data_IF_686836205651
#
_entry.id   IF_686836205651
#
_cell.length_a   1.000
_cell.length_b   1.000
_cell.length_c   1.000
_cell.angle_alpha   90.00
_cell.angle_beta   90.00
_cell.angle_gamma   90.00
#
_symmetry.space_group_name_H-M   'P 1'
#
loop_
_entity.id
_entity.type
_entity.pdbx_description
1 polymer ?
#
# COMPACT_ATOMS: atom_id res chain seq x y z
N UNK A 1 0.27 -51.67 49.78
CA UNK A 1 -0.08 -50.55 49.88
C UNK A 1 0.49 -50.38 48.70
N UNK A 2 0.09 -49.47 47.57
CA UNK A 2 0.57 -49.36 46.34
C UNK A 2 0.21 -47.83 45.93
N UNK A 3 1.16 -47.11 46.13
CA UNK A 3 0.52 -45.46 45.69
C UNK A 3 0.75 -45.12 44.69
N UNK A 4 0.31 -45.30 43.63
CA UNK A 4 -0.19 -44.63 42.19
C UNK A 4 0.34 -43.08 42.26
N UNK A 5 1.58 -42.86 41.66
CA UNK A 5 1.86 -41.16 41.14
C UNK A 5 0.90 -41.14 40.09
N UNK A 6 0.11 -40.31 39.73
CA UNK A 6 -0.37 -39.47 38.80
C UNK A 6 0.95 -38.68 37.89
N UNK A 7 1.32 -38.87 36.95
CA UNK A 7 1.98 -37.99 36.08
C UNK A 7 0.85 -37.19 35.61
N UNK A 8 0.91 -35.62 36.33
CA UNK A 8 0.33 -34.52 34.90
C UNK A 8 0.83 -34.44 34.28
N UNK A 9 0.63 -34.70 33.00
CA UNK A 9 0.99 -34.30 31.66
C UNK A 9 0.11 -32.95 31.20
N UNK A 10 1.05 -32.17 31.50
CA UNK A 10 0.45 -31.04 31.23
C UNK A 10 0.64 -30.61 29.09
N UNK A 11 -0.31 -30.66 29.00
CA UNK A 11 -0.72 -30.35 27.31
C UNK A 11 0.05 -29.26 26.34
N UNK A 12 1.16 -28.98 26.30
CA UNK A 12 2.24 -27.82 26.27
C UNK A 12 1.42 -27.59 24.08
N UNK A 13 0.15 -26.93 24.67
CA UNK A 13 -0.39 -26.50 23.54
C UNK A 13 0.42 -25.90 23.16
N UNK A 14 1.38 -25.88 22.09
CA UNK A 14 2.15 -25.34 21.18
C UNK A 14 1.11 -24.39 20.37
N UNK A 15 0.81 -22.83 20.47
CA UNK A 15 0.59 -21.87 19.98
C UNK A 15 0.89 -21.59 18.74
N UNK A 16 1.09 -22.33 17.80
CA UNK A 16 1.90 -21.72 16.25
C UNK A 16 1.08 -20.38 16.10
N UNK A 17 1.62 -19.05 16.34
CA UNK A 17 1.31 -17.93 15.84
C UNK A 17 1.62 -17.82 14.47
N UNK A 18 0.65 -18.29 13.90
CA UNK A 18 0.42 -18.35 12.15
C UNK A 18 0.56 -16.49 12.12
N UNK A 19 1.59 -15.96 11.89
CA UNK A 19 2.18 -14.35 11.64
C UNK A 19 1.49 -14.61 10.25
N UNK A 20 0.28 -14.30 10.17
CA UNK A 20 -0.24 -14.24 8.18
C UNK A 20 0.44 -12.93 7.91
N UNK A 21 1.49 -12.62 7.42
CA UNK A 21 2.01 -11.65 6.63
C UNK A 21 1.45 -12.18 5.34
N UNK A 22 0.65 -11.08 5.25
CA UNK A 22 0.12 -11.07 3.30
C UNK A 22 1.37 -11.47 2.62
N UNK A 23 0.97 -12.65 1.77
CA UNK A 23 2.19 -12.95 0.75
C UNK A 23 1.60 -12.13 -0.38
N UNK A 24 2.93 -11.38 -0.90
CA UNK A 24 2.47 -10.83 -2.14
C UNK A 24 1.28 -11.18 -2.82
N UNK A 25 0.23 -10.94 -4.30
CA UNK A 25 -0.27 -11.96 -5.00
C UNK A 25 0.88 -12.28 -6.16
N UNK A 26 1.13 -13.56 -6.41
CA UNK A 26 1.96 -13.57 -7.47
C UNK A 26 1.05 -13.12 -9.02
N UNK A 27 0.17 -12.74 -8.97
CA UNK A 27 0.02 -12.05 -10.42
C UNK A 27 -1.03 -10.48 -10.33
N UNK A 28 0.60 -9.84 -9.61
CA UNK A 28 0.42 -8.53 -9.47
C UNK A 28 -0.08 -6.96 -10.66
N UNK A 29 -0.16 -7.91 -12.11
CA UNK A 29 -0.64 -7.07 -13.37
C UNK A 29 -2.05 -7.60 -13.38
N UNK A 30 -3.01 -8.53 -12.70
CA UNK A 30 -4.00 -8.95 -12.90
C UNK A 30 -4.68 -8.56 -11.54
N UNK A 31 -5.97 -7.62 -11.63
CA UNK A 31 -6.79 -6.96 -10.49
C UNK A 31 -7.61 -8.54 -9.69
N UNK A 32 -8.16 -8.78 -10.64
CA UNK A 32 -8.98 -9.82 -10.19
C UNK A 32 -8.08 -10.77 -9.33
N UNK A 33 -6.81 -11.14 -9.41
CA UNK A 33 -6.13 -11.81 -8.44
C UNK A 33 -5.45 -11.20 -7.53
N UNK A 34 -5.32 -10.42 -7.63
CA UNK A 34 -4.97 -9.15 -6.68
C UNK A 34 -6.30 -9.34 -5.53
N UNK A 35 -7.06 -8.98 -5.87
CA UNK A 35 -8.56 -9.19 -4.94
C UNK A 35 -9.13 -10.46 -4.59
N UNK A 36 -8.20 -11.72 -4.66
CA UNK A 36 -8.34 -12.48 -3.60
C UNK A 36 -7.39 -12.32 -2.57
N UNK A 37 -6.90 -11.19 -2.26
CA UNK A 37 -5.92 -11.33 -1.03
C UNK A 37 -6.63 -10.55 0.37
N UNK A 38 -6.13 -11.24 1.20
CA UNK A 38 -6.92 -10.82 2.41
C UNK A 38 -6.04 -10.45 3.53
N UNK A 39 -6.45 -9.20 4.31
CA UNK A 39 -5.63 -8.67 5.83
C UNK A 39 -6.09 -10.08 6.30
N UNK A 40 -6.27 -10.99 7.03
CA UNK A 40 -6.65 -12.08 7.71
C UNK A 40 -7.96 -12.51 7.67
N UNK A 41 -8.50 -12.79 8.43
CA UNK A 41 -10.55 -13.17 8.61
C UNK A 41 -11.28 -12.19 7.68
N UNK A 42 -11.32 -10.63 7.76
CA UNK A 42 -12.13 -9.70 7.59
C UNK A 42 -11.79 -8.83 6.54
N UNK A 43 -10.61 -8.87 6.48
CA UNK A 43 -10.51 -7.83 6.01
C UNK A 43 -10.08 -7.51 4.18
N UNK A 44 -10.98 -8.08 3.37
CA UNK A 44 -11.25 -8.01 1.87
C UNK A 44 -10.14 -6.92 0.99
N UNK A 45 -9.34 -7.30 0.25
CA UNK A 45 -8.82 -6.07 -0.65
C UNK A 45 -9.34 -5.49 -1.50
N UNK A 46 -10.45 -5.69 -2.25
CA UNK A 46 -11.70 -5.21 -2.85
C UNK A 46 -12.76 -4.68 -2.61
N UNK A 47 -12.75 -4.67 -1.18
CA UNK A 47 -14.07 -3.76 -0.06
C UNK A 47 -13.15 -2.87 0.08
N UNK A 48 -11.96 -2.86 0.84
CA UNK A 48 -10.66 -1.76 0.83
C UNK A 48 -10.88 -0.92 0.01
N UNK A 49 -10.51 -0.98 -1.04
CA UNK A 49 -10.11 0.12 -2.20
C UNK A 49 -11.56 0.52 -2.64
N UNK A 50 -12.97 -0.54 -2.66
CA UNK A 50 -14.30 0.56 -3.26
C UNK A 50 -14.67 1.46 -1.67
N UNK A 51 -14.20 1.16 -0.42
CA UNK A 51 -14.72 2.18 0.81
C UNK A 51 -13.67 3.03 0.45
N UNK A 52 -12.54 3.23 0.01
CA UNK A 52 -11.25 4.34 -0.17
C UNK A 52 -12.04 5.00 -1.50
N UNK A 53 -12.35 4.37 -2.27
CA UNK A 53 -13.37 5.48 -3.45
C UNK A 53 -14.14 5.66 -3.32
N UNK A 54 -15.29 4.94 -2.55
CA UNK A 54 -16.65 5.77 -1.97
C UNK A 54 -16.28 7.25 -1.04
N UNK A 55 -15.03 7.03 -0.32
CA UNK A 55 -14.90 8.06 0.70
C UNK A 55 -13.80 9.54 -0.03
N UNK A 56 -13.47 8.68 -0.96
CA UNK A 56 -12.76 9.83 -1.51
C UNK A 56 -12.41 10.64 -3.39
N UNK A 57 -13.44 9.46 -3.68
CA UNK A 57 -13.80 9.89 -4.88
C UNK A 57 -12.79 9.49 -6.00
N UNK A 58 -11.53 8.96 -5.41
CA UNK A 58 -10.56 8.46 -6.11
C UNK A 58 -11.16 6.84 -6.69
N UNK A 59 -10.85 6.89 -7.98
CA UNK A 59 -11.30 5.36 -8.93
C UNK A 59 -9.96 4.08 -8.17
N UNK A 60 -11.16 3.40 -8.01
CA UNK A 60 -10.10 1.69 -7.50
C UNK A 60 -9.23 1.47 -8.09
N UNK A 61 -8.93 1.38 -9.66
CA UNK A 61 -8.26 1.40 -10.40
C UNK A 61 -7.15 2.40 -10.65
N UNK A 62 -7.18 3.23 -10.40
CA UNK A 62 -5.99 4.68 -9.77
C UNK A 62 -5.08 4.19 -8.46
N UNK A 63 -6.06 4.00 -7.16
CA UNK A 63 -5.73 3.85 -5.76
C UNK A 63 -4.47 2.07 -6.46
N UNK A 64 -4.87 1.27 -6.71
CA UNK A 64 -4.30 -0.02 -6.86
C UNK A 64 -3.06 -0.30 -7.61
N UNK A 65 -3.13 0.58 -9.01
CA UNK A 65 -1.82 0.97 -9.37
C UNK A 65 -0.62 1.75 -9.11
N UNK A 66 -1.37 2.63 -8.49
CA UNK A 66 -0.42 3.71 -6.74
C UNK A 66 0.48 2.83 -6.32
N UNK A 67 -0.68 1.41 -5.59
CA UNK A 67 0.09 0.86 -4.50
C UNK A 67 0.94 -0.03 -5.36
N UNK A 68 0.30 -0.90 -6.39
CA UNK A 68 1.15 -1.55 -7.44
C UNK A 68 3.01 -0.95 -7.58
N UNK A 69 2.29 0.06 -8.03
CA UNK A 69 4.05 0.56 -8.29
C UNK A 69 5.01 0.90 -7.26
N UNK A 70 4.44 1.42 -6.16
CA UNK A 70 4.91 1.56 -4.78
C UNK A 70 5.59 0.69 -3.98
N UNK A 71 4.71 -0.76 -3.99
CA UNK A 71 5.55 -1.68 -3.19
C UNK A 71 5.20 -3.32 -3.78
N UNK A 72 4.88 -3.13 -4.75
CA UNK A 72 4.48 -4.73 -5.57
C UNK A 72 3.37 -5.42 -4.91
N UNK A 73 2.62 -4.45 -3.90
CA UNK A 73 1.44 -5.45 -3.54
C UNK A 73 2.08 -5.63 -1.72
N UNK A 74 3.70 -5.32 -1.16
CA UNK A 74 4.54 -6.04 -0.32
C UNK A 74 4.21 -5.12 1.00
N UNK A 75 3.85 -5.54 1.78
CA UNK A 75 3.26 -4.83 2.78
C UNK A 75 4.40 -4.13 3.99
N UNK A 76 5.61 -5.15 3.55
CA UNK A 76 6.90 -4.87 4.70
C UNK A 76 7.78 -4.12 3.47
N UNK A 77 7.68 -3.74 2.45
CA UNK A 77 8.17 -3.12 1.28
C UNK A 77 9.12 -1.87 2.04
N UNK A 78 10.86 -1.83 1.77
CA UNK A 78 11.52 -0.69 2.06
C UNK A 78 12.90 -0.39 1.25
N UNK A 79 12.73 0.81 1.18
CA UNK A 79 14.26 1.30 0.74
C UNK A 79 15.27 0.33 0.32
N UNK A 80 16.31 0.55 -0.05
CA UNK A 80 17.43 -0.24 0.29
C UNK A 80 18.48 0.32 1.04
N UNK A 81 19.03 -0.15 1.91
CA UNK A 81 20.02 0.52 2.82
C UNK A 81 21.03 0.92 1.55
N UNK A 82 22.14 1.99 1.97
CA UNK A 82 23.18 2.95 1.90
C UNK A 82 24.05 1.61 2.40
N UNK A 83 24.94 1.66 1.43
CA UNK A 83 26.55 0.84 1.95
C UNK A 83 27.36 1.34 2.12
N UNK A 84 28.25 1.47 3.64
CA UNK A 84 29.26 2.37 4.20
C UNK A 84 30.49 1.16 3.83
N UNK A 85 31.49 1.83 3.06
CA UNK A 85 32.76 0.97 2.89
C UNK A 85 32.49 0.12 1.53
N UNK A 86 30.79 0.35 0.80
CA UNK A 86 30.53 -0.59 -0.10
C UNK A 86 30.09 -2.26 0.27
N UNK A 87 30.15 -2.06 1.79
CA UNK A 87 29.91 -3.53 1.98
C UNK A 87 28.39 -3.77 3.02
N UNK A 88 28.84 -3.07 4.00
CA UNK A 88 28.15 -3.22 5.20
C UNK A 88 27.06 -1.62 4.60
N UNK A 89 25.89 -2.85 5.15
CA UNK A 89 24.36 -1.89 4.90
C UNK A 89 24.63 -1.25 6.60
N UNK A 90 23.88 0.65 6.11
CA UNK A 90 24.15 1.53 6.54
C UNK A 90 23.05 2.22 6.61
N UNK A 91 22.66 3.51 6.40
CA UNK A 91 21.38 4.16 6.53
C UNK A 91 20.35 3.85 5.15
N UNK A 92 19.06 4.07 5.94
CA UNK A 92 18.13 3.73 4.59
C UNK A 92 17.85 5.18 3.82
N UNK A 93 18.24 4.81 2.27
CA UNK A 93 17.99 6.42 1.96
C UNK A 93 16.31 7.48 1.64
N UNK A 94 15.49 6.69 2.34
CA UNK A 94 13.92 7.34 2.98
C UNK A 94 13.77 6.45 3.92
N UNK A 95 12.74 7.25 4.57
CA UNK A 95 11.43 6.51 5.54
C UNK A 95 10.51 5.87 5.22
N UNK A 96 10.52 5.72 3.82
CA UNK A 96 9.15 4.82 2.65
C UNK A 96 9.23 3.74 3.33
N UNK A 97 7.88 3.07 3.64
CA UNK A 97 7.80 1.46 4.21
C UNK A 97 5.92 1.24 3.82
N UNK A 98 6.07 -0.06 3.83
CA UNK A 98 4.93 -0.61 3.50
C UNK A 98 4.07 -0.76 2.28
N UNK A 99 2.89 -1.22 2.39
CA UNK A 99 2.02 -1.00 0.72
C UNK A 99 1.86 0.44 -0.19
N UNK A 100 2.08 1.40 0.70
CA UNK A 100 2.23 3.07 0.05
C UNK A 100 2.92 3.65 0.18
N UNK A 101 4.36 2.83 0.63
CA UNK A 101 5.78 3.53 1.00
C UNK A 101 5.48 5.00 0.92
N UNK A 102 4.64 5.48 1.81
CA UNK A 102 4.27 6.51 2.50
C UNK A 102 5.44 7.11 3.65
N UNK A 103 5.97 8.41 3.22
CA UNK A 103 7.09 9.12 4.27
C UNK A 103 6.50 9.07 5.84
N UNK A 104 7.81 9.15 6.62
CA UNK A 104 6.87 9.40 8.07
C UNK A 104 5.95 10.30 8.17
N UNK A 105 6.92 11.67 7.93
CA UNK A 105 5.91 12.95 7.77
C UNK A 105 4.55 13.12 6.87
N UNK A 106 4.32 12.76 6.29
CA UNK A 106 3.67 12.54 5.39
C UNK A 106 2.29 11.57 5.74
N UNK A 107 2.93 10.13 6.71
CA UNK A 107 1.99 9.56 7.30
C UNK A 107 1.76 9.80 8.49
N UNK A 108 2.32 10.62 9.21
CA UNK A 108 1.96 11.40 10.79
C UNK A 108 0.54 12.48 10.39
N UNK A 109 1.04 13.30 8.80
CA UNK A 109 -0.17 14.24 8.69
C UNK A 109 -1.61 13.41 8.20
N UNK A 110 -1.75 12.33 7.86
CA UNK A 110 -2.63 11.67 7.36
C UNK A 110 -3.24 11.09 8.50
N UNK A 111 -2.73 10.84 9.57
CA UNK A 111 -3.22 10.19 10.71
C UNK A 111 -3.42 11.24 11.85
N UNK A 112 -2.93 12.70 11.29
CA UNK A 112 -3.99 14.07 12.22
C UNK A 112 -4.80 14.09 11.52
N UNK A 113 -5.07 14.49 9.82
CA UNK A 113 -6.36 15.22 9.66
C UNK A 113 -7.50 14.12 9.55
N UNK A 114 -7.26 12.66 9.32
CA UNK A 114 -7.80 11.88 9.24
C UNK A 114 -8.67 11.29 10.59
N UNK A 115 -7.93 11.59 11.83
CA UNK A 115 -8.27 11.32 13.29
C UNK A 115 -8.07 9.47 13.33
N UNK A 116 -7.12 8.77 12.14
CA UNK A 116 -6.83 7.38 12.66
C UNK A 116 -5.44 7.43 12.99
N UNK A 117 -5.13 7.40 14.36
CA UNK A 117 -4.13 6.80 14.81
C UNK A 117 -3.87 5.56 14.99
N UNK A 118 -4.26 4.77 14.82
CA UNK A 118 -4.20 3.65 14.74
C UNK A 118 -3.69 2.47 13.41
N UNK A 119 -3.57 3.61 12.30
CA UNK A 119 -3.30 2.91 11.10
C UNK A 119 -2.19 2.65 11.15
N UNK A 120 -1.63 1.37 10.16
CA UNK A 120 -0.76 1.17 10.00
C UNK A 120 0.05 0.85 8.74
N UNK A 121 1.04 1.43 7.96
CA UNK A 121 1.59 1.12 6.74
C UNK A 121 1.39 -0.44 6.06
N UNK A 122 1.85 -1.40 7.23
CA UNK A 122 1.55 -2.55 6.50
C UNK A 122 -0.08 -3.25 6.14
N UNK A 123 -0.64 -2.99 6.64
CA UNK A 123 -2.28 -3.18 6.38
C UNK A 123 -2.42 -2.49 5.24
N UNK A 124 -2.99 -3.46 4.80
CA UNK A 124 -3.51 -2.88 3.17
C UNK A 124 -4.86 -1.99 3.09
N UNK A 125 -5.61 -2.03 3.92
CA UNK A 125 -6.72 -0.93 4.07
C UNK A 125 -6.67 0.54 4.73
N UNK A 126 -5.57 0.34 5.80
CA UNK A 126 -4.81 1.52 6.03
C UNK A 126 -4.10 2.02 4.91
N UNK A 127 -3.69 1.23 4.41
CA UNK A 127 -2.71 1.92 3.13
C UNK A 127 -3.17 2.30 2.14
N UNK A 128 -4.12 1.75 1.37
CA UNK A 128 -5.05 2.21 0.43
C UNK A 128 -6.12 3.33 0.91
N UNK A 129 -6.41 3.58 2.12
CA UNK A 129 -7.29 4.71 2.27
C UNK A 129 -6.27 6.03 2.56
N UNK A 130 -5.01 5.95 3.00
CA UNK A 130 -3.99 7.01 2.88
C UNK A 130 -3.93 7.40 1.42
N UNK A 131 -3.56 6.39 0.51
CA UNK A 131 -3.83 7.06 -1.30
C UNK A 131 -4.39 7.27 -1.54
N UNK A 132 -5.92 6.95 -0.97
CA UNK A 132 -7.26 7.60 -1.71
C UNK A 132 -6.70 9.29 -0.64
N UNK A 133 -6.46 9.48 0.67
CA UNK A 133 -6.79 10.73 0.94
C UNK A 133 -5.69 11.68 0.08
N UNK A 134 -4.27 10.84 -0.28
CA UNK A 134 -3.04 11.92 -1.08
C UNK A 134 -3.27 12.24 -2.15
N UNK A 135 -4.35 10.97 -2.61
CA UNK A 135 -4.61 11.69 -4.27
C UNK A 135 -5.80 12.83 -4.12
N UNK A 136 -6.92 12.26 -3.06
CA UNK A 136 -8.02 13.49 -3.14
C UNK A 136 -7.72 15.06 -2.47
N UNK A 137 -6.63 15.04 -1.79
CA UNK A 137 -5.78 16.22 -1.56
C UNK A 137 -5.15 16.82 -3.18
N UNK A 138 -4.72 16.13 -3.81
CA UNK A 138 -3.98 16.39 -4.67
C UNK A 138 -5.05 16.88 -6.25
N UNK A 139 -6.53 16.30 -6.04
CA UNK A 139 -7.34 16.71 -6.98
C UNK A 139 -7.69 18.13 -6.21
N UNK A 140 -8.46 17.97 -4.68
CA UNK A 140 -8.98 19.73 -4.48
C UNK A 140 -7.97 20.50 -4.41
N UNK A 141 -6.40 20.46 -4.18
CA UNK A 141 -5.71 21.80 -3.99
C UNK A 141 -4.83 22.06 -5.42
N UNK A 142 -5.34 21.23 -6.48
CA UNK A 142 -4.06 21.26 -7.66
C UNK A 142 -5.07 21.08 -8.99
N UNK A 143 -6.26 20.68 -9.10
CA UNK A 143 -7.38 20.92 -10.04
C UNK A 143 -6.48 19.29 -10.85
N UNK A 144 -6.45 18.34 -10.27
CA UNK A 144 -6.13 17.20 -11.00
C UNK A 144 -7.93 16.56 -11.04
N UNK A 145 -7.77 15.61 -12.41
CA UNK A 145 -8.91 14.77 -12.77
C UNK A 145 -8.78 13.76 -11.80
N UNK A 146 -9.64 12.88 -10.70
CA UNK A 146 -9.90 11.97 -10.05
C UNK A 146 -9.27 10.69 -10.84
N UNK A 147 -9.12 10.18 -12.44
CA UNK A 147 -8.92 9.78 -12.85
C UNK A 147 -7.54 9.44 -13.68
N UNK A 148 -6.91 10.89 -13.77
CA UNK A 148 -5.44 11.25 -14.37
C UNK A 148 -4.34 11.04 -13.25
N UNK A 149 -5.18 9.77 -13.52
CA UNK A 149 -3.61 8.87 -12.74
C UNK A 149 -1.73 9.00 -12.86
N UNK A 150 -1.92 9.54 -14.65
CA UNK A 150 -0.60 10.09 -14.77
C UNK A 150 0.08 11.29 -13.54
N UNK A 151 -1.07 12.15 -13.87
CA UNK A 151 -0.47 13.45 -12.54
C UNK A 151 -0.82 13.33 -11.61
N UNK A 152 -1.52 12.17 -10.76
CA UNK A 152 -1.54 11.90 -9.63
C UNK A 152 -0.33 10.85 -9.01
N UNK A 153 -0.17 10.49 -9.71
CA UNK A 153 1.15 9.53 -9.35
C UNK A 153 2.57 10.77 -9.79
N UNK A 154 2.54 11.75 -10.37
CA UNK A 154 3.73 12.58 -10.26
C UNK A 154 3.59 13.03 -9.06
N UNK A 155 2.39 13.98 -8.67
CA UNK A 155 2.13 14.32 -7.11
C UNK A 155 2.77 13.82 -6.42
N UNK A 156 2.44 12.39 -6.13
CA UNK A 156 2.60 11.43 -5.31
C UNK A 156 4.24 11.00 -4.79
N UNK A 157 5.31 10.86 -6.24
CA UNK A 157 6.02 10.37 -6.15
C UNK A 157 6.69 12.00 -5.89
N UNK A 158 6.72 13.17 -6.20
CA UNK A 158 7.71 14.24 -6.27
C UNK A 158 7.05 14.94 -4.88
N UNK A 159 6.07 14.80 -3.65
CA UNK A 159 5.34 15.15 -3.43
C UNK A 159 4.38 16.63 -3.92
N UNK A 160 3.42 17.35 -3.13
CA UNK A 160 2.81 18.44 -3.55
C UNK A 160 3.50 19.42 -3.85
N UNK A 161 4.86 20.07 -3.26
CA UNK A 161 5.83 20.86 -3.52
C UNK A 161 6.09 20.45 -4.85
N UNK A 162 6.98 19.60 -5.42
CA UNK A 162 7.67 18.74 -6.34
C UNK A 162 6.71 19.55 -7.81
N UNK A 163 5.59 18.44 -8.05
CA UNK A 163 4.83 18.64 -8.19
C UNK A 163 4.31 20.31 -8.98
N UNK A 164 4.01 20.96 -8.22
CA UNK A 164 3.72 22.57 -8.49
C UNK A 164 5.02 23.00 -9.26
N UNK A 165 6.19 22.62 -8.88
CA UNK A 165 7.41 23.56 -9.51
C UNK A 165 7.43 22.51 -11.48
N UNK A 166 6.72 21.75 -11.56
CA UNK A 166 6.63 21.04 -12.80
C UNK A 166 8.10 20.43 -13.48
N UNK A 167 8.82 20.49 -13.02
CA UNK A 167 10.54 20.08 -13.31
C UNK A 167 10.79 18.62 -13.25
N UNK A 168 9.87 17.87 -14.27
CA UNK A 168 10.06 16.45 -13.72
C UNK A 168 11.02 15.80 -14.69
N UNK A 169 11.89 14.96 -14.35
CA UNK A 169 12.39 14.49 -15.03
C UNK A 169 12.23 13.22 -15.95
N UNK A 170 12.62 12.75 -17.53
CA UNK A 170 12.42 11.64 -17.93
C UNK A 170 12.00 10.66 -17.46
N UNK A 171 12.98 10.15 -15.77
CA UNK A 171 12.03 8.72 -15.56
C UNK A 171 11.38 9.06 -14.77
N UNK A 172 10.60 9.85 -14.45
CA UNK A 172 9.70 10.31 -13.29
C UNK A 172 8.72 10.33 -14.05
N UNK A 173 8.86 10.95 -14.86
CA UNK A 173 7.62 10.79 -16.22
C UNK A 173 7.21 9.68 -16.84
N UNK A 174 8.17 8.87 -17.08
CA UNK A 174 7.90 7.23 -16.99
C UNK A 174 7.34 6.26 -15.82
N UNK A 175 7.51 6.45 -15.32
CA UNK A 175 7.55 5.86 -13.84
C UNK A 175 5.83 6.16 -13.37
N UNK A 176 5.23 7.56 -14.26
CA UNK A 176 3.85 8.05 -14.20
C UNK A 176 3.69 7.33 -15.80
N UNK A 177 4.02 7.59 -16.57
CA UNK A 177 3.29 6.41 -17.57
C UNK A 177 2.84 5.10 -17.10
N UNK A 178 4.18 4.06 -16.79
CA UNK A 178 4.04 2.88 -16.50
C UNK A 178 2.90 2.74 -15.50
N UNK A 179 2.34 3.41 -14.29
CA UNK A 179 1.81 3.53 -13.60
C UNK A 179 0.00 4.14 -14.23
N UNK A 180 -0.28 5.08 -15.47
CA UNK A 180 -1.40 5.47 -15.48
C UNK A 180 -1.56 4.09 -17.02
N UNK A 181 -0.28 3.59 -17.62
CA UNK A 181 -0.88 1.75 -18.33
C UNK A 181 -1.51 0.73 -17.75
N UNK A 182 -1.30 1.32 -16.45
CA UNK A 182 -1.60 -0.24 -14.95
C UNK A 182 -2.73 0.39 -14.93
N UNK A 183 -3.05 1.46 -14.65
CA UNK A 183 -4.55 1.65 -13.72
C UNK A 183 -5.91 1.60 -15.50
N UNK A 184 -5.31 1.48 -16.51
CA UNK A 184 -6.15 1.49 -17.56
C UNK A 184 -6.01 0.46 -17.61
N UNK A 185 -5.23 -0.79 -17.65
CA UNK A 185 -5.15 -2.38 -17.72
C UNK A 185 -5.99 -2.51 -16.62
N UNK A 186 -6.03 -2.01 -15.44
CA UNK A 186 -6.85 -2.76 -14.28
C UNK A 186 -8.40 -2.37 -14.28
N UNK A 187 -8.63 -1.24 -14.96
CA UNK A 187 -10.10 -0.69 -15.30
C UNK A 187 -10.79 -1.30 -16.48
N UNK A 188 -10.27 -2.19 -17.10
CA UNK A 188 -10.39 -2.75 -18.36
C UNK A 188 -11.00 -4.17 -17.36
N UNK A 189 -9.74 -4.96 -16.29
CA UNK A 189 -10.16 -6.16 -15.57
C UNK A 189 -11.25 -6.07 -14.68
N UNK A 190 -11.70 -4.87 -14.00
CA UNK A 190 -12.61 -4.29 -13.33
C UNK A 190 -13.98 -4.90 -13.36
N UNK A 191 -13.93 -4.46 -14.87
CA UNK A 191 -15.27 -5.15 -15.62
C UNK A 191 -15.61 -6.37 -15.48
N UNK A 192 -15.18 -7.33 -15.29
CA UNK A 192 -14.78 -8.54 -15.38
C UNK A 192 -14.83 -9.84 -14.03
N UNK A 193 -14.36 -8.78 -13.00
CA UNK A 193 -14.60 -9.13 -11.70
C UNK A 193 -14.71 -8.16 -10.62
N UNK A 194 -14.86 -6.32 -10.74
CA UNK A 194 -15.77 -5.91 -10.20
C UNK A 194 -16.81 -5.68 -9.63
N UNK A 195 -17.82 -6.40 -9.95
CA UNK A 195 -18.88 -6.57 -10.24
C UNK A 195 -19.79 -7.01 -8.23
#
# INVERSE_FOLDING_TARGET
MCVSRFSKIVPVALLLALSACATPPSHINDICAVFEQRDGWFDNWQDSAKKTEQKYGIPVHVLMATVRKESGFKGNARPKRTKLFGFIPWTRVSSAYGYSQALNGTWSQYQRETGNFTARRTKFADAVDFVGWYHSKTVSNYGVAPDDTFRLYLAYYHGWGGFKRGNWTPEIQKYARDTDDMARRYQVQLRSCGG
#
